data_IF_437134776554
#
_entry.id   IF_437134776554
#
_cell.length_a   1.000
_cell.length_b   1.000
_cell.length_c   1.000
_cell.angle_alpha   90.00
_cell.angle_beta   90.00
_cell.angle_gamma   90.00
#
_symmetry.space_group_name_H-M   'P 1'
#
loop_
_entity.id
_entity.type
_entity.pdbx_description
1 polymer ?
#
# COMPACT_ATOMS: atom_id res chain seq x y z
N UNK A 1 -2.53 -11.93 2.65
CA UNK A 1 -2.02 -11.24 1.41
C UNK A 1 -1.82 -9.98 1.53
N UNK A 2 -0.64 -8.74 1.05
CA UNK A 2 -0.40 -7.90 1.87
C UNK A 2 -0.07 -6.51 0.40
N UNK A 3 -0.97 -5.70 0.18
CA UNK A 3 -0.59 -4.72 -0.87
C UNK A 3 0.37 -3.73 -0.75
N UNK A 4 1.79 -3.36 -1.29
CA UNK A 4 2.01 -2.15 -1.37
C UNK A 4 2.24 -1.58 -2.24
N UNK A 5 2.27 -0.17 -1.90
CA UNK A 5 3.16 0.64 -3.00
C UNK A 5 2.89 1.84 -2.66
N UNK A 6 3.81 2.39 -3.22
CA UNK A 6 4.78 2.48 -4.46
C UNK A 6 6.16 1.98 -3.77
N UNK A 7 7.05 0.99 -4.69
CA UNK A 7 8.08 0.71 -4.55
C UNK A 7 9.51 0.51 -5.66
N UNK A 8 8.88 0.93 -6.92
CA UNK A 8 9.24 1.06 -7.91
C UNK A 8 9.14 2.16 -9.24
N UNK A 9 8.36 3.18 -8.96
CA UNK A 9 7.96 3.60 -10.09
C UNK A 9 7.70 5.34 -9.48
N UNK A 10 7.11 5.67 -8.57
CA UNK A 10 6.65 7.14 -8.27
C UNK A 10 8.06 7.63 -6.93
N UNK A 11 8.74 8.34 -7.11
CA UNK A 11 10.18 8.39 -6.41
C UNK A 11 9.59 9.17 -4.75
N UNK A 12 8.94 10.29 -5.25
CA UNK A 12 8.58 11.10 -3.62
C UNK A 12 7.19 11.91 -3.88
N UNK A 13 6.30 10.79 -4.31
CA UNK A 13 4.54 11.43 -4.46
C UNK A 13 4.33 12.16 -3.42
N UNK A 14 3.44 13.09 -3.87
CA UNK A 14 3.09 14.25 -3.50
C UNK A 14 1.65 13.95 -2.97
N UNK A 15 0.64 14.87 -2.36
CA UNK A 15 -0.86 14.08 -1.91
C UNK A 15 -1.65 14.07 -3.11
N UNK A 16 -1.63 14.46 -4.34
CA UNK A 16 -2.39 14.21 -5.75
C UNK A 16 -2.23 12.57 -6.06
N UNK A 17 -0.70 12.42 -6.27
CA UNK A 17 -0.13 11.19 -6.88
C UNK A 17 -0.62 10.08 -5.96
N UNK A 18 -0.33 10.19 -4.18
CA UNK A 18 -0.96 9.64 -3.32
C UNK A 18 -2.42 9.31 -3.41
N UNK A 19 -2.87 9.81 -4.01
CA UNK A 19 -4.63 9.93 -4.31
C UNK A 19 -4.52 8.84 -5.28
N UNK A 20 -4.11 8.75 -6.55
CA UNK A 20 -3.70 8.10 -7.28
C UNK A 20 -3.34 6.24 -6.95
N UNK A 21 -2.18 6.03 -6.30
CA UNK A 21 -1.58 4.99 -5.69
C UNK A 21 -3.34 4.04 -5.06
N UNK A 22 -3.55 4.95 -4.41
CA UNK A 22 -4.70 4.80 -3.46
C UNK A 22 -5.50 4.31 -4.49
N UNK A 23 -6.24 4.87 -5.22
CA UNK A 23 -7.31 4.19 -6.50
C UNK A 23 -6.78 3.25 -6.80
N UNK A 24 -5.59 3.11 -7.67
CA UNK A 24 -4.76 1.70 -8.20
C UNK A 24 -4.62 0.79 -7.27
N UNK A 25 -4.16 0.98 -5.75
CA UNK A 25 -3.98 -0.52 -5.06
C UNK A 25 -5.40 -0.89 -4.64
N UNK A 26 -6.34 0.06 -4.83
CA UNK A 26 -7.61 -0.02 -4.39
C UNK A 26 -8.53 -1.15 -5.58
N UNK A 27 -8.39 -0.88 -6.26
CA UNK A 27 -8.37 -1.43 -7.66
C UNK A 27 -8.23 -2.90 -8.03
N UNK A 28 -6.58 -3.03 -7.56
CA UNK A 28 -5.95 -4.42 -7.48
C UNK A 28 -6.61 -5.19 -6.51
N UNK A 29 -6.90 -4.97 -5.12
CA UNK A 29 -7.19 -5.86 -4.03
C UNK A 29 -8.82 -6.00 -4.61
N UNK A 30 -9.90 -5.49 -5.15
CA UNK A 30 -11.33 -5.43 -5.79
C UNK A 30 -11.07 -6.10 -6.59
N UNK A 31 -10.67 -6.29 -7.68
CA UNK A 31 -10.69 -6.46 -8.78
C UNK A 31 -9.86 -8.16 -8.56
N UNK A 32 -8.67 -8.00 -8.75
CA UNK A 32 -7.09 -9.05 -8.35
C UNK A 32 -7.42 -10.49 -7.21
N UNK A 33 -8.19 -9.51 -6.33
CA UNK A 33 -7.45 -10.38 -4.93
C UNK A 33 -9.27 -10.65 -4.04
N UNK A 34 -10.31 -9.84 -4.79
CA UNK A 34 -11.37 -10.35 -4.01
C UNK A 34 -11.90 -9.21 -2.89
N UNK A 35 -10.83 -8.16 -2.40
CA UNK A 35 -11.66 -7.90 -1.02
C UNK A 35 -12.83 -6.74 -1.37
N UNK A 36 -13.64 -6.67 -1.10
CA UNK A 36 -14.85 -5.72 -1.35
C UNK A 36 -14.71 -4.60 -0.78
N UNK A 37 -13.92 -4.23 0.29
CA UNK A 37 -13.88 -2.47 0.81
C UNK A 37 -12.61 -2.57 2.05
N UNK A 38 -11.22 -2.62 0.95
CA UNK A 38 -9.84 -2.48 1.07
C UNK A 38 -9.67 -2.11 2.45
N UNK A 39 -8.51 -1.99 3.11
CA UNK A 39 -8.38 -1.42 4.24
C UNK A 39 -6.72 -0.55 3.98
N UNK A 40 -6.70 0.32 4.01
CA UNK A 40 -5.44 1.29 3.23
C UNK A 40 -4.81 2.10 4.85
N UNK A 41 -3.79 1.88 4.96
CA UNK A 41 -2.66 2.20 5.73
C UNK A 41 -2.06 3.13 5.29
N UNK A 42 -1.97 4.83 5.26
CA UNK A 42 -1.14 5.36 5.08
C UNK A 42 0.53 5.41 6.25
N UNK A 43 1.41 5.09 5.23
CA UNK A 43 2.35 4.63 5.83
C UNK A 43 3.23 5.91 6.98
N UNK A 44 3.68 6.08 7.85
CA UNK A 44 4.62 7.15 8.76
C UNK A 44 5.27 6.02 9.73
N UNK A 45 6.18 6.90 9.74
CA UNK A 45 7.37 6.58 11.15
C UNK A 45 7.00 6.77 12.47
N UNK A 46 5.74 7.51 12.75
CA UNK A 46 4.98 7.80 13.97
C UNK A 46 3.75 7.58 13.71
N UNK A 47 2.75 7.43 14.72
CA UNK A 47 1.37 7.54 14.74
C UNK A 47 0.28 9.09 15.13
N UNK A 48 0.86 10.03 15.24
CA UNK A 48 0.54 11.97 15.32
C UNK A 48 0.69 12.55 14.26
N UNK A 49 0.75 13.13 13.85
CA UNK A 49 0.38 14.31 12.56
C UNK A 49 1.26 15.54 13.31
N UNK A 50 2.33 15.51 12.65
CA UNK A 50 3.79 15.78 12.52
C UNK A 50 3.93 16.96 11.31
N UNK A 51 3.70 18.10 11.74
CA UNK A 51 3.91 18.95 10.31
C UNK A 51 5.57 19.22 10.05
N UNK A 52 6.49 18.77 10.69
CA UNK A 52 7.62 18.24 10.67
C UNK A 52 7.85 16.64 9.46
N UNK A 53 7.05 16.39 9.42
CA UNK A 53 6.58 14.95 9.07
C UNK A 53 6.39 14.80 8.04
N UNK A 54 6.16 15.35 6.08
CA UNK A 54 5.31 15.16 6.00
C UNK A 54 4.21 14.43 5.30
N UNK A 55 4.77 12.88 5.62
CA UNK A 55 4.09 11.69 5.46
C UNK A 55 2.92 11.60 6.20
N UNK A 56 3.23 12.26 7.59
CA UNK A 56 1.88 12.29 8.52
C UNK A 56 0.77 13.16 8.11
N UNK A 57 1.42 14.01 7.36
CA UNK A 57 0.31 14.94 7.02
C UNK A 57 -0.51 14.84 5.99
N UNK A 58 0.48 14.10 4.99
CA UNK A 58 -0.31 13.09 4.24
C UNK A 58 -1.49 12.86 4.59
N UNK A 59 -0.68 11.59 5.50
CA UNK A 59 -1.84 10.51 5.78
C UNK A 59 -3.21 11.09 6.65
N UNK A 60 -2.91 12.17 7.35
CA UNK A 60 -4.50 12.94 7.55
C UNK A 60 -4.96 13.28 6.64
N UNK A 61 -4.72 14.26 5.93
CA UNK A 61 -5.48 14.65 4.62
C UNK A 61 -6.11 13.45 3.52
N UNK A 62 -5.44 12.44 3.60
CA UNK A 62 -5.98 11.10 2.99
C UNK A 62 -7.26 10.97 3.63
N UNK A 63 -6.66 10.35 5.12
CA UNK A 63 -8.08 9.56 5.63
C UNK A 63 -9.42 10.81 6.08
N UNK A 64 -8.88 12.23 5.90
CA UNK A 64 -10.01 13.22 5.54
C UNK A 64 -10.73 13.10 4.62
N UNK A 65 -9.99 13.04 3.19
CA UNK A 65 -10.39 13.09 1.94
C UNK A 65 -11.17 11.77 1.33
N UNK A 66 -10.94 10.57 2.24
CA UNK A 66 -11.82 9.28 2.21
C UNK A 66 -12.89 9.57 2.84
N UNK A 67 -12.97 9.83 4.16
CA UNK A 67 -14.18 10.04 4.80
C UNK A 67 -15.10 11.05 4.13
N UNK A 68 -14.79 12.51 3.26
CA UNK A 68 -15.64 13.25 2.98
C UNK A 68 -15.75 12.47 1.63
N UNK A 69 -15.59 11.25 1.04
CA UNK A 69 -15.74 10.07 -0.03
C UNK A 69 -15.30 10.74 -1.56
N UNK A 70 -14.10 11.28 -1.23
CA UNK A 70 -13.50 11.63 -2.33
C UNK A 70 -12.54 10.33 -2.57
N UNK A 71 -11.88 9.64 -1.68
CA UNK A 71 -11.43 8.56 -2.46
C UNK A 71 -12.56 7.60 -1.95
N UNK A 72 -12.89 6.29 -3.21
CA UNK A 72 -13.72 5.85 -2.79
C UNK A 72 -13.80 4.22 -2.86
N UNK A 73 -14.64 3.38 -2.26
CA UNK A 73 -14.63 1.83 -2.10
C UNK A 73 -13.54 1.35 -0.85
N UNK A 74 -12.90 1.94 -0.49
CA UNK A 74 -12.29 1.57 0.53
C UNK A 74 -11.82 2.37 1.76
N UNK A 75 -11.38 2.11 2.95
CA UNK A 75 -11.38 2.95 4.41
C UNK A 75 -10.09 3.23 4.18
N UNK A 76 -9.71 4.74 4.20
CA UNK A 76 -8.37 4.98 4.57
C UNK A 76 -7.93 5.67 5.93
N UNK A 77 -6.85 5.35 6.42
CA UNK A 77 -6.35 5.85 7.87
C UNK A 77 -5.44 6.28 8.12
N UNK A 78 -4.25 6.74 8.63
CA UNK A 78 -3.01 7.05 9.03
C UNK A 78 -2.97 8.23 9.94
N UNK A 79 -1.23 8.71 10.35
CA UNK A 79 -0.65 7.55 9.67
C UNK A 79 -0.07 6.73 11.14
N UNK A 80 0.27 5.61 10.29
CA UNK A 80 0.60 3.95 10.96
C UNK A 80 2.36 3.89 10.81
N UNK A 81 2.71 3.52 12.09
CA UNK A 81 4.24 2.67 11.91
C UNK A 81 3.67 1.36 11.32
N UNK A 82 4.50 0.49 10.71
CA UNK A 82 4.17 -0.50 10.14
C UNK A 82 3.71 -1.79 11.07
N UNK A 83 4.22 -1.58 12.33
CA UNK A 83 3.92 -2.73 13.04
C UNK A 83 2.26 -2.80 13.71
N UNK A 84 1.82 -1.26 13.76
CA UNK A 84 0.55 -1.16 14.21
C UNK A 84 -0.36 -0.95 12.71
N UNK A 85 0.25 -0.89 11.57
CA UNK A 85 -0.70 -1.29 10.12
C UNK A 85 -0.85 -2.78 10.33
N UNK A 86 -0.18 -3.63 10.65
CA UNK A 86 -0.03 -4.95 10.15
C UNK A 86 -0.25 -5.97 11.84
N UNK A 87 -0.12 -5.46 12.71
CA UNK A 87 -0.55 -5.98 13.80
C UNK A 87 -1.58 -5.38 15.06
N UNK A 88 -2.16 -6.08 14.87
CA UNK A 88 -3.68 -6.15 15.79
C UNK A 88 -3.04 -5.41 17.34
N UNK A 89 -2.20 -6.38 18.04
CA UNK A 89 -1.66 -6.52 19.41
C UNK A 89 -0.66 -4.92 19.42
N UNK A 90 0.01 -4.75 18.54
CA UNK A 90 1.05 -3.86 18.17
C UNK A 90 -0.14 -2.46 18.30
N UNK A 91 -1.35 -2.39 17.78
CA UNK A 91 -2.24 -1.58 17.57
C UNK A 91 -2.87 -1.38 18.74
N UNK A 92 -3.24 -2.27 19.77
CA UNK A 92 -3.69 -1.97 21.11
C UNK A 92 -2.82 -1.45 22.11
N UNK A 93 -1.76 -1.97 22.14
CA UNK A 93 -1.01 -1.25 23.06
C UNK A 93 -0.39 -0.01 22.62
N UNK A 94 -0.77 0.35 21.69
CA UNK A 94 -0.10 1.74 21.72
C UNK A 94 -1.79 2.45 21.58
N UNK A 95 -2.82 1.68 22.12
CA UNK A 95 -4.33 2.54 21.97
C UNK A 95 -4.73 2.87 20.88
N UNK A 96 -4.23 2.87 19.86
CA UNK A 96 -4.47 2.78 18.50
C UNK A 96 -6.33 2.41 18.17
N UNK A 97 -7.22 3.28 17.76
CA UNK A 97 -8.74 2.92 17.54
C UNK A 97 -8.90 3.66 16.34
N UNK A 98 -8.21 2.60 15.40
CA UNK A 98 -9.23 2.37 13.54
C UNK A 98 -9.70 1.77 13.30
N UNK A 99 -10.63 1.21 12.25
CA UNK A 99 -10.68 0.48 11.34
C UNK A 99 -9.84 -0.44 10.64
N UNK A 100 -8.35 0.38 10.55
CA UNK A 100 -7.59 -0.16 9.75
C UNK A 100 -6.55 -0.38 10.36
N UNK A 101 -6.35 -0.20 11.61
CA UNK A 101 -4.93 -0.33 12.33
C UNK A 101 -5.09 -1.95 12.59
N UNK A 102 -4.25 -2.67 12.16
CA UNK A 102 -3.77 -4.32 13.07
C UNK A 102 -4.19 -5.17 11.84
N UNK A 103 -4.82 -4.60 10.75
CA UNK A 103 -5.70 -5.55 9.76
C UNK A 103 -5.48 -4.74 8.65
N UNK A 104 -4.79 -4.25 7.86
CA UNK A 104 -4.63 -3.58 6.65
C UNK A 104 -4.67 -4.46 5.58
N UNK A 105 -5.42 -4.06 4.77
CA UNK A 105 -4.95 -4.87 2.99
C UNK A 105 -4.00 -4.04 2.31
N UNK A 106 -3.71 -2.91 2.61
CA UNK A 106 -2.86 -2.02 1.39
C UNK A 106 -2.36 -0.75 2.05
N UNK A 107 -0.82 -1.08 1.99
CA UNK A 107 0.18 -0.12 2.68
C UNK A 107 0.48 0.85 1.56
N UNK A 108 0.07 2.22 1.85
CA UNK A 108 0.81 3.39 1.34
C UNK A 108 1.98 3.60 1.63
N UNK A 109 3.09 3.76 1.05
CA UNK A 109 4.62 3.88 0.93
C UNK A 109 4.57 5.21 1.18
N UNK A 110 5.16 5.94 2.11
CA UNK A 110 6.10 7.38 1.81
C UNK A 110 6.39 7.79 1.21
N UNK A 111 7.60 7.31 0.48
CA UNK A 111 8.42 7.51 -0.36
C UNK A 111 8.81 5.80 -1.39
N UNK A 112 9.63 6.12 -2.08
CA UNK A 112 10.11 5.08 -2.86
C UNK A 112 11.42 4.37 -2.18
N UNK A 113 12.00 4.46 -1.47
CA UNK A 113 13.15 4.29 -0.57
C UNK A 113 12.42 3.17 0.59
N UNK A 114 11.20 3.94 1.28
CA UNK A 114 10.54 3.00 1.81
C UNK A 114 10.09 1.56 1.36
N UNK A 115 9.31 1.93 0.73
CA UNK A 115 8.70 0.89 -0.28
C UNK A 115 9.38 -0.58 -1.02
N UNK A 116 10.92 0.32 -1.69
CA UNK A 116 11.52 -0.25 -2.22
C UNK A 116 12.36 -1.41 -1.06
N UNK A 117 13.17 -0.71 0.12
CA UNK A 117 13.59 -1.54 0.94
C UNK A 117 12.92 -2.34 1.92
N UNK A 118 11.34 -2.12 2.18
CA UNK A 118 10.62 -3.34 2.58
C UNK A 118 9.66 -4.08 1.67
N UNK A 119 9.83 -4.05 0.41
CA UNK A 119 9.81 -4.80 -0.51
C UNK A 119 10.74 -5.93 -0.53
N UNK A 120 11.84 -5.45 -0.53
CA UNK A 120 13.21 -6.39 -0.78
C UNK A 120 13.37 -6.97 0.99
N UNK A 121 13.10 -6.15 1.55
CA UNK A 121 13.24 -6.75 2.95
C UNK A 121 12.08 -8.23 3.21
N UNK A 122 11.02 -7.71 2.80
CA UNK A 122 9.96 -8.91 2.64
C UNK A 122 9.87 -10.30 1.75
N UNK A 123 11.28 -9.81 0.80
CA UNK A 123 11.48 -11.29 -0.33
C UNK A 123 12.78 -11.90 0.40
N UNK A 124 13.67 -10.92 0.59
CA UNK A 124 15.23 -11.34 1.45
C UNK A 124 15.51 -12.30 2.55
N UNK A 125 14.68 -11.57 3.49
CA UNK A 125 14.60 -11.78 5.27
C UNK A 125 13.45 -12.60 5.33
N UNK A 126 12.12 -12.13 4.66
CA UNK A 126 11.02 -13.31 5.31
C UNK A 126 10.31 -14.31 4.63
N UNK A 127 11.33 -14.48 3.31
CA UNK A 127 10.69 -15.41 2.30
C UNK A 127 9.57 -15.08 1.47
N UNK A 128 9.39 -13.77 1.20
CA UNK A 128 7.76 -13.61 0.90
C UNK A 128 7.87 -13.59 0.11
N UNK A 129 6.61 -14.61 -1.12
CA UNK A 129 6.43 -14.51 -2.34
C UNK A 129 5.66 -12.46 -2.84
N UNK A 130 6.11 -12.77 -3.81
CA UNK A 130 5.81 -11.09 -4.13
C UNK A 130 5.33 -11.49 -6.10
N UNK A 131 4.58 -10.63 -6.40
CA UNK A 131 3.43 -10.08 -7.54
C UNK A 131 3.54 -8.44 -7.61
N UNK A 132 4.20 -8.29 -8.92
CA UNK A 132 4.28 -6.73 -8.72
C UNK A 132 3.86 -6.68 -10.69
N UNK A 133 3.09 -5.69 -10.44
CA UNK A 133 2.52 -4.50 -11.71
C UNK A 133 2.25 -3.49 -11.98
N UNK A 134 2.77 -2.83 -12.93
CA UNK A 134 2.69 -1.45 -13.09
C UNK A 134 0.53 -1.33 -13.51
N UNK A 135 0.28 -0.37 -12.49
CA UNK A 135 -1.33 -0.38 -12.78
C UNK A 135 -1.51 1.45 -12.85
N UNK A 136 -2.45 1.76 -13.56
CA UNK A 136 -3.25 3.32 -14.54
C UNK A 136 -2.76 3.56 -15.16
N UNK A 137 -2.09 2.68 -16.62
CA UNK A 137 -1.84 2.84 -17.67
C UNK A 137 -3.52 2.18 -18.50
N UNK A 138 -3.53 1.91 -19.89
CA UNK A 138 -4.36 1.21 -20.46
C UNK A 138 -4.66 -0.35 -20.38
N UNK A 139 -3.83 -0.60 -19.83
CA UNK A 139 -3.10 -2.39 -20.12
C UNK A 139 -2.49 -2.24 -18.87
N UNK A 140 -2.68 -3.31 -17.79
CA UNK A 140 -1.63 -3.64 -16.62
C UNK A 140 -0.24 -4.02 -17.51
N UNK A 141 0.67 -3.07 -17.14
CA UNK A 141 1.60 -4.05 -17.08
C UNK A 141 3.07 -5.04 -16.28
N UNK A 142 3.43 -6.55 -16.89
CA UNK A 142 4.28 -6.62 -15.48
C UNK A 142 5.25 -6.10 -15.60
N UNK A 143 5.47 -5.70 -14.36
CA UNK A 143 7.25 -5.30 -13.57
C UNK A 143 7.71 -6.14 -13.07
N UNK A 144 9.28 -6.86 -13.68
CA UNK A 144 9.78 -7.65 -12.62
C UNK A 144 11.83 -7.29 -12.67
N UNK A 145 11.74 -7.42 -11.63
CA UNK A 145 13.46 -7.26 -11.61
C UNK A 145 14.30 -8.68 -11.77
N UNK A 146 15.60 -8.00 -12.63
CA UNK A 146 16.49 -8.89 -12.96
C UNK A 146 16.57 -9.79 -12.09
N UNK A 147 16.44 -9.39 -10.43
CA UNK A 147 17.12 -10.50 -9.28
C UNK A 147 15.63 -11.11 -8.95
N UNK A 148 14.45 -11.08 -9.75
CA UNK A 148 13.44 -11.77 -9.15
C UNK A 148 13.29 -13.09 -9.79
N UNK A 149 13.14 -14.35 -8.85
CA UNK A 149 12.69 -15.65 -9.31
C UNK A 149 11.42 -15.74 -10.91
N UNK A 150 11.49 -16.82 -11.01
CA UNK A 150 10.68 -17.26 -11.95
C UNK A 150 9.37 -17.69 -10.96
N UNK A 151 9.71 -18.05 -9.92
CA UNK A 151 7.95 -18.20 -9.32
C UNK A 151 7.33 -16.24 -8.84
N UNK A 152 8.25 -15.42 -8.93
CA UNK A 152 8.11 -14.31 -8.84
C UNK A 152 7.30 -13.65 -9.85
N UNK A 153 8.11 -13.77 -10.83
CA UNK A 153 7.46 -13.74 -12.70
C UNK A 153 6.28 -14.30 -13.37
N UNK A 154 6.35 -15.46 -12.69
CA UNK A 154 5.14 -16.16 -12.88
C UNK A 154 3.64 -15.47 -12.16
N UNK A 155 3.77 -15.18 -10.84
CA UNK A 155 3.20 -14.72 -10.33
C UNK A 155 2.73 -13.21 -10.69
N UNK A 156 3.93 -12.12 -10.97
CA UNK A 156 3.57 -11.52 -11.78
C UNK A 156 2.82 -11.05 -13.04
N UNK A 157 3.01 -11.98 -14.12
CA UNK A 157 2.20 -12.60 -15.04
C UNK A 157 0.63 -12.73 -14.89
N UNK A 158 0.45 -13.52 -13.58
CA UNK A 158 -0.54 -14.07 -13.32
C UNK A 158 -1.35 -12.95 -12.80
N UNK A 159 -1.15 -11.84 -11.86
CA UNK A 159 -1.62 -10.70 -11.65
C UNK A 159 -1.82 -9.99 -12.85
N UNK A 160 -1.23 -9.65 -13.98
CA UNK A 160 -1.40 -8.99 -14.44
C UNK A 160 -2.54 -9.49 -15.47
N UNK A 161 -2.88 -10.66 -15.75
CA UNK A 161 -3.85 -11.29 -16.35
C UNK A 161 -5.24 -10.93 -15.68
N UNK A 162 -5.59 -11.28 -14.49
CA UNK A 162 -6.69 -10.73 -13.55
C UNK A 162 -6.72 -9.48 -13.71
N UNK A 163 -6.03 -8.58 -13.71
CA UNK A 163 -6.49 -7.14 -13.64
C UNK A 163 -6.56 -7.07 -15.65
N UNK A 164 -6.27 -8.00 -16.31
CA UNK A 164 -7.02 -7.24 -17.80
C UNK A 164 -8.47 -8.42 -18.42
N UNK A 165 -8.83 -8.67 -17.48
CA UNK A 165 -10.08 -9.86 -17.89
C UNK A 165 -11.27 -8.39 -17.11
#
# INVERSE_FOLDING_TARGET
LLIVTDAGMTIAPDLEQKVHLIENAVLVARKAVGVEKPKVAILGAIEVVNPKMEATMHAALLAKMNERGQIKNCVVDGPFALDNAVSKEAAEHKGIVSPVAGDADILIMPDIEAGNIFYKAMVFLAGAKVASAIIGAKCPVALTSRADSDETKLLSLALTCLMSE
#
